data_IF_622921924179
#
_entry.id   IF_622921924179
#
_cell.length_a   1.000
_cell.length_b   1.000
_cell.length_c   1.000
_cell.angle_alpha   90.00
_cell.angle_beta   90.00
_cell.angle_gamma   90.00
#
_symmetry.space_group_name_H-M   'P 1'
#
loop_
_entity.id
_entity.type
_entity.pdbx_description
1 polymer ?
#
# COMPACT_ATOMS: atom_id res chain seq x y z
N UNK A 1 6.05 14.82 -24.96
CA UNK A 1 4.86 14.63 -26.14
C UNK A 1 4.39 15.85 -26.65
N UNK A 2 5.80 16.57 -27.09
CA UNK A 2 5.81 17.72 -27.81
C UNK A 2 4.52 18.58 -27.50
N UNK A 3 3.54 18.88 -26.18
CA UNK A 3 2.59 19.76 -26.18
C UNK A 3 3.39 20.95 -25.19
N UNK A 4 3.09 21.84 -25.50
CA UNK A 4 3.26 23.25 -24.79
C UNK A 4 2.75 23.72 -23.29
N UNK A 5 3.18 24.32 -22.22
CA UNK A 5 2.99 24.68 -21.13
C UNK A 5 3.48 26.03 -20.86
N UNK A 6 2.76 27.09 -20.79
CA UNK A 6 2.57 28.12 -20.10
C UNK A 6 3.33 27.64 -18.13
N UNK A 7 4.66 28.61 -18.18
CA UNK A 7 5.67 28.12 -16.88
C UNK A 7 4.68 27.81 -15.64
N UNK A 8 3.84 28.53 -15.23
CA UNK A 8 2.29 28.82 -14.15
C UNK A 8 1.29 27.99 -14.51
N UNK A 9 1.14 27.24 -15.95
CA UNK A 9 -0.22 26.48 -15.85
C UNK A 9 0.38 25.04 -15.62
N UNK A 10 1.94 24.76 -15.39
CA UNK A 10 2.66 23.57 -15.02
C UNK A 10 3.03 23.22 -13.60
N UNK A 11 2.74 22.23 -12.83
CA UNK A 11 2.89 21.86 -11.35
C UNK A 11 3.77 21.00 -11.15
N UNK A 12 5.32 21.33 -10.97
CA UNK A 12 5.38 22.65 -10.19
C UNK A 12 5.82 23.71 -11.56
N UNK A 13 5.94 24.96 -11.49
CA UNK A 13 6.27 25.98 -12.21
C UNK A 13 7.72 25.27 -13.39
N UNK A 14 7.13 25.21 -14.58
CA UNK A 14 8.17 24.39 -15.54
C UNK A 14 9.20 25.77 -15.29
N UNK A 15 10.68 25.26 -15.91
CA UNK A 15 11.28 26.30 -15.88
C UNK A 15 11.60 26.78 -17.11
N UNK A 16 12.32 27.63 -17.20
CA UNK A 16 12.56 28.47 -18.65
C UNK A 16 13.46 27.75 -19.72
N UNK A 17 13.12 27.71 -20.97
CA UNK A 17 14.07 27.24 -21.80
C UNK A 17 15.59 27.38 -21.35
N UNK A 18 16.61 26.47 -20.81
CA UNK A 18 18.17 26.31 -20.77
C UNK A 18 18.11 26.69 -19.00
N UNK A 19 17.40 26.46 -18.52
CA UNK A 19 17.19 26.81 -16.86
C UNK A 19 17.16 25.31 -15.96
N UNK A 20 16.36 24.58 -16.50
CA UNK A 20 16.59 23.45 -15.95
C UNK A 20 17.38 22.26 -15.65
N UNK A 21 17.33 21.82 -14.37
CA UNK A 21 18.21 20.82 -13.88
C UNK A 21 17.97 19.57 -15.43
N UNK A 22 19.07 19.35 -15.76
CA UNK A 22 19.10 18.31 -16.75
C UNK A 22 19.03 18.94 -18.34
N UNK A 23 19.28 17.77 -19.54
CA UNK A 23 19.61 17.90 -20.59
C UNK A 23 17.81 18.59 -21.37
N UNK A 24 17.39 18.06 -20.64
CA UNK A 24 15.85 18.36 -21.86
C UNK A 24 14.72 18.29 -19.94
N UNK A 25 13.20 18.85 -20.58
CA UNK A 25 12.41 18.97 -20.13
C UNK A 25 11.81 18.35 -20.11
N UNK A 26 10.98 17.60 -19.33
CA UNK A 26 9.75 16.40 -19.55
C UNK A 26 8.59 17.27 -18.51
N UNK A 27 7.22 17.16 -18.77
CA UNK A 27 6.24 17.73 -18.21
C UNK A 27 5.48 16.30 -17.57
N UNK A 28 5.33 16.34 -16.47
CA UNK A 28 4.45 15.78 -15.17
C UNK A 28 4.12 14.80 -16.19
N UNK A 29 2.84 14.64 -16.43
CA UNK A 29 2.16 13.54 -17.24
C UNK A 29 3.37 12.65 -18.10
N UNK A 30 4.13 12.64 -18.69
CA UNK A 30 5.39 12.07 -19.29
C UNK A 30 6.13 11.32 -18.35
N UNK A 31 6.71 12.02 -17.39
CA UNK A 31 7.53 12.01 -16.46
C UNK A 31 7.05 10.72 -15.73
N UNK A 32 5.39 10.98 -15.19
CA UNK A 32 4.46 10.17 -14.17
C UNK A 32 4.35 8.94 -15.28
N UNK A 33 4.48 8.99 -16.28
CA UNK A 33 3.86 7.71 -17.55
C UNK A 33 4.93 6.94 -17.68
N UNK A 34 5.87 7.43 -17.53
CA UNK A 34 7.69 6.69 -17.73
C UNK A 34 7.60 6.13 -16.24
N UNK A 35 7.69 6.29 -15.44
CA UNK A 35 8.46 6.41 -14.17
C UNK A 35 7.58 5.51 -13.22
N UNK A 36 5.99 5.45 -13.14
CA UNK A 36 5.39 4.35 -12.60
C UNK A 36 4.96 2.80 -13.08
N UNK A 37 5.07 2.28 -12.28
CA UNK A 37 5.37 0.91 -12.39
C UNK A 37 4.27 0.16 -11.23
N UNK A 38 3.94 -1.16 -11.59
CA UNK A 38 3.16 -2.07 -10.68
C UNK A 38 4.12 -2.23 -10.04
N UNK A 39 4.21 -2.58 -8.65
CA UNK A 39 5.33 -2.78 -7.52
C UNK A 39 5.70 -1.90 -6.84
N UNK A 40 5.95 -0.31 -7.43
CA UNK A 40 6.81 0.89 -6.89
C UNK A 40 7.43 1.11 -8.36
N UNK A 41 7.32 2.30 -8.57
CA UNK A 41 7.98 3.51 -9.78
C UNK A 41 9.47 3.10 -9.76
N UNK A 42 9.99 3.89 -10.70
CA UNK A 42 11.27 3.59 -11.03
C UNK A 42 12.14 4.53 -9.83
N UNK A 43 13.40 3.70 -9.45
CA UNK A 43 14.33 4.12 -7.97
C UNK A 43 15.29 4.65 -8.62
N UNK A 44 15.67 4.79 -9.36
CA UNK A 44 17.39 4.85 -10.03
C UNK A 44 17.17 5.67 -11.85
N UNK A 45 17.97 6.51 -12.01
CA UNK A 45 18.22 7.28 -13.36
C UNK A 45 17.32 8.24 -13.74
N UNK A 46 17.29 9.27 -14.54
CA UNK A 46 16.62 10.70 -14.76
C UNK A 46 15.55 10.69 -14.20
N UNK A 47 14.59 9.72 -15.05
CA UNK A 47 12.85 10.07 -14.98
C UNK A 47 12.77 9.78 -12.94
N UNK A 48 13.51 9.30 -12.50
CA UNK A 48 13.35 8.66 -11.14
C UNK A 48 13.29 9.85 -10.55
N UNK A 49 14.70 10.66 -10.28
CA UNK A 49 14.41 11.92 -10.09
C UNK A 49 13.98 13.17 -10.94
N UNK A 50 13.45 13.34 -11.76
CA UNK A 50 12.23 13.96 -11.76
C UNK A 50 11.13 13.91 -11.32
N UNK A 51 10.90 12.37 -11.29
CA UNK A 51 9.05 11.97 -10.58
C UNK A 51 9.57 12.68 -9.01
N UNK A 52 10.47 12.35 -8.47
CA UNK A 52 10.51 12.69 -7.12
C UNK A 52 10.22 14.00 -6.96
N UNK A 53 11.34 15.28 -7.73
CA UNK A 53 10.90 16.20 -7.96
C UNK A 53 9.56 16.95 -8.44
N UNK A 54 8.85 16.35 -8.77
CA UNK A 54 7.60 16.61 -9.34
C UNK A 54 6.98 15.95 -8.27
N UNK A 55 6.96 14.91 -7.00
CA UNK A 55 6.26 14.62 -6.14
C UNK A 55 6.07 15.89 -5.09
N UNK A 56 7.25 16.60 -5.21
CA UNK A 56 7.25 17.83 -3.77
C UNK A 56 6.20 18.59 -4.01
N UNK A 57 5.33 18.32 -5.44
CA UNK A 57 4.00 19.65 -5.41
C UNK A 57 2.55 18.66 -6.07
N UNK A 58 1.35 19.16 -5.06
CA UNK A 58 0.20 18.30 -5.48
C UNK A 58 -0.02 19.23 -6.84
N UNK A 59 -1.02 18.72 -7.81
CA UNK A 59 -1.95 19.00 -8.98
C UNK A 59 -3.44 19.71 -8.84
N UNK A 60 -3.41 19.27 -7.62
CA UNK A 60 -4.38 19.56 -6.91
C UNK A 60 -4.36 20.02 -5.28
N UNK A 61 -5.67 21.19 -4.80
CA UNK A 61 -5.55 21.60 -3.31
C UNK A 61 -5.94 20.69 -2.47
N UNK A 62 -5.39 19.93 -1.88
CA UNK A 62 -5.60 19.18 -0.22
C UNK A 62 -6.88 19.43 0.38
N UNK A 63 -6.52 21.38 0.58
CA UNK A 63 -7.40 21.55 1.80
C UNK A 63 -8.87 21.80 1.24
N UNK A 64 -9.09 21.17 -0.32
CA UNK A 64 -10.67 21.46 -1.15
C UNK A 64 -11.32 20.34 -0.78
N UNK A 65 -10.78 18.93 -0.40
CA UNK A 65 -11.17 17.55 -0.73
C UNK A 65 -12.51 17.06 0.74
N UNK A 66 -13.42 16.99 0.01
CA UNK A 66 -14.33 16.17 0.81
C UNK A 66 -14.40 14.81 1.05
N UNK A 67 -13.70 14.90 2.28
CA UNK A 67 -13.73 13.18 2.91
C UNK A 67 -14.77 12.40 3.70
N UNK A 68 -15.02 11.37 3.20
CA UNK A 68 -15.95 10.68 4.43
C UNK A 68 -15.39 10.55 5.70
N UNK A 69 -16.55 10.22 6.84
CA UNK A 69 -15.93 10.57 8.19
C UNK A 69 -14.38 9.17 8.59
N UNK A 70 -14.25 8.26 7.38
CA UNK A 70 -13.25 7.32 7.75
C UNK A 70 -12.02 8.06 7.08
N UNK A 71 -11.75 8.88 6.81
CA UNK A 71 -11.03 9.28 5.84
C UNK A 71 -10.17 8.87 4.80
N UNK A 72 -11.21 7.96 4.35
CA UNK A 72 -11.03 7.08 3.43
C UNK A 72 -11.31 7.12 1.42
N UNK A 73 -12.12 7.91 1.27
CA UNK A 73 -12.40 8.22 0.45
C UNK A 73 -13.21 9.60 0.47
N UNK A 74 -12.66 10.57 -0.85
CA UNK A 74 -13.16 11.87 -1.14
C UNK A 74 -14.23 11.77 -2.16
N UNK A 75 -15.21 12.90 -2.24
CA UNK A 75 -15.93 13.08 -3.37
C UNK A 75 -14.88 13.59 -4.61
N UNK A 76 -14.03 14.07 -4.49
CA UNK A 76 -13.28 14.50 -6.07
C UNK A 76 -13.05 13.42 -6.91
N UNK A 77 -12.42 12.12 -5.95
CA UNK A 77 -11.95 11.28 -6.22
C UNK A 77 -10.29 11.57 -6.58
N UNK A 78 -9.83 12.52 -5.77
CA UNK A 78 -8.35 12.86 -6.09
C UNK A 78 -7.45 12.11 -4.46
N UNK A 79 -6.49 11.49 -5.56
CA UNK A 79 -6.03 10.89 -4.38
C UNK A 79 -4.30 11.29 -4.93
N UNK A 80 -3.18 10.93 -4.10
CA UNK A 80 -1.79 10.59 -4.41
C UNK A 80 -1.21 11.65 -5.41
N UNK A 81 -0.08 11.79 -5.44
CA UNK A 81 0.72 12.55 -6.72
C UNK A 81 0.23 13.50 -7.73
N UNK A 82 -0.64 11.97 -8.21
CA UNK A 82 -0.61 12.22 -9.63
C UNK A 82 -2.29 12.83 -9.90
N UNK A 83 -3.24 12.86 -8.79
CA UNK A 83 -4.21 13.76 -8.59
C UNK A 83 -4.73 12.68 -9.24
N UNK A 84 -4.83 11.22 -9.43
CA UNK A 84 -6.29 10.28 -10.18
C UNK A 84 -6.49 9.73 -8.77
N UNK A 85 -7.84 9.01 -9.58
CA UNK A 85 -8.70 8.46 -8.81
C UNK A 85 -8.01 6.81 -7.94
N UNK A 86 -8.49 6.47 -6.78
CA UNK A 86 -7.55 4.99 -6.14
C UNK A 86 -8.75 4.92 -5.19
N UNK A 87 -8.37 3.36 -4.75
CA UNK A 87 -9.34 2.64 -3.98
C UNK A 87 -8.50 2.44 -2.54
N UNK A 88 -8.51 3.36 -1.14
CA UNK A 88 -7.69 3.24 -0.20
C UNK A 88 -6.70 1.80 -0.35
N UNK A 89 -7.81 0.85 0.05
CA UNK A 89 -7.38 -0.64 0.21
C UNK A 89 -7.06 -1.72 -1.01
N UNK A 90 -6.51 -0.68 -2.36
CA UNK A 90 -6.55 -1.41 -2.93
C UNK A 90 -5.20 -0.49 -3.77
N UNK A 91 -3.51 -1.55 -2.58
CA UNK A 91 -2.66 -0.61 -3.11
C UNK A 91 -2.85 0.39 -2.83
N UNK A 92 -2.80 1.21 -1.82
CA UNK A 92 -2.37 2.35 -1.46
C UNK A 92 -1.91 2.34 0.03
N UNK A 93 -0.83 3.75 0.06
CA UNK A 93 -0.63 3.95 1.37
C UNK A 93 -1.15 5.28 2.30
N UNK A 94 -1.41 5.63 3.11
CA UNK A 94 -1.49 6.71 3.95
C UNK A 94 -0.47 7.57 4.85
N UNK A 95 -0.36 8.73 4.05
CA UNK A 95 0.77 9.45 4.54
C UNK A 95 0.03 9.65 6.10
N UNK A 96 1.01 9.74 7.20
CA UNK A 96 0.64 10.24 8.53
C UNK A 96 0.37 11.11 8.92
N UNK A 97 0.98 12.15 8.26
CA UNK A 97 1.21 14.01 8.43
C UNK A 97 0.02 14.37 7.76
N UNK A 98 -0.84 13.65 6.25
CA UNK A 98 -1.64 14.75 5.79
C UNK A 98 -2.97 13.50 5.41
N UNK A 99 -2.64 13.02 5.89
CA UNK A 99 -3.63 11.69 6.13
C UNK A 99 -4.13 11.32 4.29
N UNK A 100 -3.63 11.86 3.29
CA UNK A 100 -3.66 11.82 1.83
C UNK A 100 -3.53 10.03 1.40
N UNK A 101 -3.86 9.43 0.59
CA UNK A 101 -3.73 8.24 0.13
C UNK A 101 -2.93 7.95 -1.03
N UNK A 102 -1.96 7.65 -1.18
CA UNK A 102 -0.91 7.35 -2.27
C UNK A 102 -1.18 5.82 -2.68
N UNK A 103 -0.47 5.87 -4.18
CA UNK A 103 -0.39 4.72 -4.86
C UNK A 103 0.88 3.75 -4.61
N UNK A 104 0.77 2.60 -4.74
CA UNK A 104 1.95 1.76 -4.93
C UNK A 104 2.33 2.25 -6.17
N UNK A 105 1.98 2.10 -7.34
CA UNK A 105 2.44 2.67 -8.69
C UNK A 105 3.63 4.04 -8.60
N UNK A 106 2.78 4.58 -7.38
CA UNK A 106 3.63 6.40 -7.41
C UNK A 106 5.10 6.72 -6.35
N UNK A 107 4.63 5.46 -5.53
CA UNK A 107 5.67 5.79 -4.38
C UNK A 107 7.39 5.04 -4.87
N UNK A 108 8.21 5.47 -4.33
CA UNK A 108 9.92 5.18 -4.64
C UNK A 108 10.43 4.07 -3.31
N UNK A 109 9.54 4.69 -2.07
CA UNK A 109 10.54 3.77 -1.01
C UNK A 109 10.02 2.20 -0.62
N UNK A 110 8.99 1.84 -1.48
CA UNK A 110 8.75 0.28 -1.25
C UNK A 110 9.84 -0.84 -1.74
N UNK A 111 9.95 -1.87 -1.20
CA UNK A 111 10.91 -2.91 -1.58
C UNK A 111 10.25 -3.59 -1.93
N UNK A 112 8.99 -4.01 -1.77
CA UNK A 112 8.30 -5.52 -2.23
C UNK A 112 6.49 -4.82 -2.20
N UNK A 113 6.20 -5.20 -3.44
CA UNK A 113 4.41 -4.77 -3.74
C UNK A 113 3.77 -4.81 -2.61
N UNK A 114 3.00 -4.21 -2.66
CA UNK A 114 2.10 -4.07 -1.28
C UNK A 114 0.92 -5.52 -1.80
N UNK A 115 0.42 -5.78 -0.23
CA UNK A 115 -1.31 -6.92 -0.72
C UNK A 115 -2.23 -5.89 -0.24
N UNK A 116 -3.27 -6.23 -0.87
CA UNK A 116 -4.73 -5.26 -0.70
C UNK A 116 -5.01 -5.39 0.68
N UNK A 117 -5.55 -4.23 1.08
CA UNK A 117 -5.69 -4.36 2.50
C UNK A 117 -4.54 -3.45 3.18
N UNK A 118 -3.44 -3.56 2.75
CA UNK A 118 -2.24 -3.81 3.91
C UNK A 118 -1.83 -2.42 4.46
N UNK A 119 -2.38 -1.83 5.74
CA UNK A 119 -1.95 -0.87 6.41
C UNK A 119 -0.97 -1.31 7.47
N UNK A 120 0.15 -2.03 7.60
CA UNK A 120 1.29 -2.33 8.26
C UNK A 120 2.04 -1.54 7.67
N UNK A 121 2.09 -0.07 7.97
CA UNK A 121 3.06 0.92 7.32
C UNK A 121 2.97 2.12 8.38
N UNK A 122 3.99 2.30 8.74
CA UNK A 122 4.30 3.90 8.52
C UNK A 122 4.44 4.86 7.26
N UNK A 123 3.89 5.81 6.69
CA UNK A 123 4.34 5.95 5.74
C UNK A 123 3.99 7.43 5.66
N UNK A 124 5.44 8.59 5.34
CA UNK A 124 5.27 9.59 5.10
C UNK A 124 5.43 10.31 3.59
N UNK A 125 4.77 11.06 3.51
CA UNK A 125 4.95 11.39 1.38
C UNK A 125 5.63 11.94 1.49
N UNK A 126 6.22 12.24 0.04
CA UNK A 126 7.13 13.58 -0.59
C UNK A 126 6.83 15.19 -0.45
N UNK A 127 5.66 15.31 -0.47
CA UNK A 127 4.96 16.47 0.02
C UNK A 127 5.63 17.06 1.63
N UNK A 128 4.95 16.30 2.62
CA UNK A 128 4.86 16.35 4.10
C UNK A 128 6.86 16.37 4.33
N UNK A 129 7.12 15.76 3.61
CA UNK A 129 8.99 15.75 3.72
C UNK A 129 9.82 16.59 3.42
N UNK A 130 9.21 17.26 2.18
CA UNK A 130 9.96 18.12 1.37
C UNK A 130 11.16 17.50 0.46
N UNK A 131 10.83 16.25 0.07
CA UNK A 131 11.96 15.07 -0.05
C UNK A 131 11.65 13.72 -0.28
N UNK A 132 12.81 12.66 -0.05
CA UNK A 132 12.44 11.28 -0.49
C UNK A 132 10.89 10.70 0.37
N UNK A 133 10.72 10.21 0.03
CA UNK A 133 9.38 9.23 1.34
C UNK A 133 10.19 8.67 1.81
N UNK A 134 9.44 8.26 3.51
CA UNK A 134 9.50 7.41 4.27
C UNK A 134 8.75 6.35 4.59
N UNK A 135 9.38 5.17 4.62
CA UNK A 135 8.44 4.04 4.92
C UNK A 135 8.83 2.92 5.89
N UNK A 136 8.55 2.41 6.67
CA UNK A 136 8.59 1.97 7.78
C UNK A 136 7.41 0.46 7.94
N UNK A 137 7.66 -0.16 7.71
CA UNK A 137 7.06 -2.02 7.96
C UNK A 137 6.82 -1.83 9.44
N UNK A 138 5.49 -2.12 9.38
CA UNK A 138 5.00 -2.52 11.14
C UNK A 138 5.03 -4.26 11.22
N UNK A 139 5.34 -4.36 12.90
CA UNK A 139 5.51 -5.90 13.34
C UNK A 139 4.13 -6.58 12.35
N UNK A 140 4.14 -7.61 12.12
CA UNK A 140 2.71 -8.86 12.14
C UNK A 140 2.85 -9.63 13.65
N UNK A 141 2.08 -10.24 13.71
CA UNK A 141 1.41 -11.03 14.35
C UNK A 141 0.92 -12.21 13.47
N UNK A 142 0.80 -13.41 13.61
CA UNK A 142 -0.03 -14.56 12.79
C UNK A 142 -1.39 -14.07 12.49
N UNK A 143 -2.01 -13.49 13.54
CA UNK A 143 -3.74 -13.34 13.11
C UNK A 143 -3.78 -12.56 12.31
N UNK A 144 -2.57 -11.51 11.90
CA UNK A 144 -2.55 -10.20 11.30
C UNK A 144 -1.99 -10.78 9.96
N UNK A 145 -1.09 -11.77 9.52
CA UNK A 145 -0.57 -12.40 8.34
C UNK A 145 -1.67 -13.47 7.50
N UNK A 146 -2.62 -14.13 8.91
CA UNK A 146 -4.03 -14.84 8.40
C UNK A 146 -4.79 -13.84 7.75
N UNK A 147 -5.12 -13.17 8.36
CA UNK A 147 -5.79 -12.11 7.14
C UNK A 147 -5.58 -11.18 6.79
N UNK A 148 -4.40 -11.04 6.77
CA UNK A 148 -4.01 -10.08 5.19
C UNK A 148 -3.54 -10.97 4.18
N UNK A 149 -3.41 -12.58 4.11
CA UNK A 149 -3.44 -12.88 3.08
C UNK A 149 -5.05 -13.52 2.66
N UNK A 150 -5.92 -14.13 3.56
CA UNK A 150 -7.43 -13.91 3.14
C UNK A 150 -8.06 -13.16 2.61
N UNK A 151 -7.53 -11.82 3.23
CA UNK A 151 -8.13 -10.51 2.69
C UNK A 151 -7.98 -10.10 1.24
N UNK A 152 -6.21 -10.68 0.55
CA UNK A 152 -5.74 -10.31 -0.51
C UNK A 152 -6.87 -11.35 -1.35
N UNK A 153 -6.26 -12.69 -1.06
CA UNK A 153 -6.67 -13.53 -1.83
C UNK A 153 -8.69 -13.43 -2.27
N UNK A 154 -9.15 -12.62 -1.38
CA UNK A 154 -11.05 -12.61 -1.30
C UNK A 154 -10.61 -11.59 -2.25
N UNK A 155 -10.05 -10.53 -2.26
CA UNK A 155 -10.03 -9.57 -3.39
C UNK A 155 -9.68 -10.01 -4.75
N UNK A 156 -8.47 -10.68 -4.74
CA UNK A 156 -8.08 -11.28 -6.14
C UNK A 156 -8.99 -12.20 -6.75
N UNK A 157 -9.37 -12.98 -6.04
CA UNK A 157 -10.18 -14.46 -6.71
C UNK A 157 -11.35 -14.08 -6.30
N UNK A 158 -12.10 -13.04 -6.03
CA UNK A 158 -13.25 -12.48 -5.96
C UNK A 158 -14.90 -13.54 -5.43
N UNK A 159 -13.94 -14.33 -3.98
CA UNK A 159 -14.44 -15.32 -3.58
C UNK A 159 -14.64 -15.24 -1.86
N UNK A 160 -15.30 -15.84 -1.08
CA UNK A 160 -15.62 -15.62 0.04
C UNK A 160 -14.37 -16.99 1.35
N UNK A 161 -14.13 -17.59 0.57
CA UNK A 161 -13.68 -19.46 1.06
C UNK A 161 -13.06 -19.58 0.29
N UNK A 162 -11.51 -20.22 0.61
CA UNK A 162 -9.93 -20.33 0.45
C UNK A 162 -10.10 -21.94 1.42
N UNK A 163 -9.92 -22.84 0.50
CA UNK A 163 -8.69 -23.98 1.01
C UNK A 163 -7.55 -23.45 1.32
N UNK A 164 -7.16 -24.27 2.66
CA UNK A 164 -5.75 -23.88 3.44
C UNK A 164 -4.71 -24.59 2.59
N UNK A 165 -5.22 -25.85 2.28
CA UNK A 165 -3.98 -26.95 1.63
C UNK A 165 -3.65 -26.36 0.46
N UNK A 166 -4.41 -25.68 0.10
CA UNK A 166 -4.43 -25.46 -1.84
C UNK A 166 -4.13 -23.94 -2.13
N UNK A 167 -4.83 -23.43 -1.27
CA UNK A 167 -4.58 -22.18 -1.06
C UNK A 167 -4.64 -20.87 -1.00
N UNK A 168 -4.20 -20.97 0.71
CA UNK A 168 -3.96 -20.23 1.86
C UNK A 168 -2.40 -20.44 2.13
N UNK A 169 -2.06 -21.36 2.68
CA UNK A 169 -0.49 -22.23 2.41
C UNK A 169 0.41 -21.85 1.51
N UNK A 170 -0.45 -22.15 -0.12
CA UNK A 170 0.91 -22.29 -1.19
C UNK A 170 1.17 -20.88 -1.48
N UNK A 171 0.05 -19.91 -1.44
CA UNK A 171 -0.03 -18.28 -1.51
C UNK A 171 1.44 -17.83 -0.44
N UNK A 172 1.01 -18.36 0.81
CA UNK A 172 1.78 -17.85 2.05
C UNK A 172 3.07 -18.25 1.65
N UNK A 173 3.61 -19.34 1.52
CA UNK A 173 4.64 -19.80 1.08
C UNK A 173 5.65 -19.24 0.15
N UNK A 174 4.63 -19.31 -0.93
CA UNK A 174 5.35 -18.26 -2.49
C UNK A 174 5.91 -17.24 -2.44
N UNK A 175 5.22 -16.49 -1.58
CA UNK A 175 5.15 -15.17 -1.20
C UNK A 175 5.88 -14.68 0.60
N UNK A 176 6.38 -15.81 0.92
CA UNK A 176 6.87 -15.50 2.39
C UNK A 176 7.51 -14.31 2.40
N UNK A 177 8.51 -14.14 1.45
CA UNK A 177 9.64 -12.95 1.47
C UNK A 177 8.95 -11.41 1.35
N UNK A 178 7.77 -11.57 0.54
CA UNK A 178 7.19 -10.47 -0.40
C UNK A 178 6.51 -9.94 1.01
N UNK A 179 6.05 -10.81 1.69
CA UNK A 179 5.02 -10.42 2.84
C UNK A 179 5.30 -9.50 3.97
N UNK A 180 7.08 -9.67 4.00
CA UNK A 180 7.83 -8.33 4.47
C UNK A 180 7.16 -8.89 6.38
N UNK A 181 7.64 -10.19 7.02
CA UNK A 181 6.91 -10.66 8.34
C UNK A 181 7.68 -10.04 9.31
N UNK A 182 8.47 -9.62 9.45
CA UNK A 182 9.32 -8.91 10.35
C UNK A 182 9.93 -10.15 11.31
N UNK A 183 10.00 -9.76 12.20
CA UNK A 183 10.40 -11.46 13.14
C UNK A 183 10.22 -12.70 13.27
N UNK A 184 8.89 -12.19 12.02
CA UNK A 184 7.80 -13.80 11.65
C UNK A 184 8.83 -14.81 10.94
N UNK A 185 9.67 -14.28 10.16
CA UNK A 185 10.35 -14.58 8.37
C UNK A 185 11.01 -15.61 9.38
N UNK A 186 11.51 -15.67 10.44
CA UNK A 186 12.83 -16.65 10.95
C UNK A 186 11.97 -18.13 11.23
N UNK A 187 11.07 -18.21 11.26
CA UNK A 187 9.68 -19.25 11.86
C UNK A 187 10.37 -20.23 11.02
N UNK A 188 10.64 -21.74 11.49
CA UNK A 188 11.22 -22.55 10.19
C UNK A 188 9.97 -23.20 9.67
N UNK A 189 10.28 -23.67 8.14
CA UNK A 189 9.22 -23.96 6.99
C UNK A 189 8.06 -25.26 7.87
N UNK A 190 8.63 -26.26 8.64
CA UNK A 190 7.56 -27.17 8.92
C UNK A 190 6.65 -26.56 10.24
N UNK A 191 6.99 -25.32 10.48
CA UNK A 191 6.07 -24.90 11.55
C UNK A 191 4.84 -23.30 10.85
N UNK A 192 5.31 -23.13 9.95
CA UNK A 192 4.75 -22.22 9.13
C UNK A 192 3.36 -22.47 9.38
N UNK A 193 3.08 -23.68 8.85
CA UNK A 193 1.41 -24.11 8.43
C UNK A 193 0.71 -24.16 9.54
N UNK A 194 1.71 -25.10 11.04
CA UNK A 194 0.85 -24.86 12.33
C UNK A 194 0.06 -23.84 12.63
N UNK A 195 1.36 -22.58 12.70
CA UNK A 195 0.94 -21.45 13.41
C UNK A 195 0.23 -20.65 12.25
N UNK A 196 -0.09 -20.70 10.63
CA UNK A 196 -0.94 -20.04 10.33
C UNK A 196 -2.25 -20.66 10.40
N UNK A 197 -2.57 -22.44 10.10
CA UNK A 197 -3.38 -22.79 10.83
C UNK A 197 -4.25 -22.53 12.14
N UNK A 198 -3.34 -22.37 13.11
CA UNK A 198 -4.11 -22.11 14.68
C UNK A 198 -4.43 -20.28 14.76
N UNK A 199 -4.03 -19.63 14.09
CA UNK A 199 -4.30 -18.30 13.83
C UNK A 199 -5.91 -18.16 13.37
N UNK A 200 -6.17 -19.16 12.31
CA UNK A 200 -7.47 -19.26 11.11
C UNK A 200 -8.09 -20.13 12.26
N UNK A 201 -8.11 -20.62 13.40
CA UNK A 201 -9.04 -21.63 13.68
C UNK A 201 -9.07 -20.80 15.13
N UNK A 202 -8.30 -19.81 16.04
CA UNK A 202 -8.38 -19.57 17.26
C UNK A 202 -9.01 -17.93 17.36
N UNK A 203 -9.38 -17.33 15.99
CA UNK A 203 -9.72 -15.86 16.10
C UNK A 203 -10.83 -15.85 15.08
N UNK A 204 -12.18 -16.69 15.75
CA UNK A 204 -13.88 -16.98 14.99
C UNK A 204 -14.46 -15.59 14.89
N UNK A 205 -14.13 -14.37 15.64
CA UNK A 205 -14.33 -13.29 15.44
C UNK A 205 -13.94 -12.26 13.32
N UNK A 206 -12.84 -13.16 13.92
CA UNK A 206 -12.30 -12.71 12.19
C UNK A 206 -12.22 -13.45 11.35
N UNK A 207 -12.58 -15.05 11.61
CA UNK A 207 -12.70 -16.03 10.63
C UNK A 207 -13.76 -17.00 11.15
N UNK A 208 -14.27 -17.08 9.64
CA UNK A 208 -15.24 -18.29 9.38
C UNK A 208 -14.58 -20.08 8.95
N UNK A 209 -14.86 -21.07 9.89
CA UNK A 209 -14.51 -22.24 9.23
C UNK A 209 -15.54 -23.09 8.31
N UNK A 210 -15.46 -23.60 7.34
CA UNK A 210 -16.04 -24.56 6.53
C UNK A 210 -16.79 -25.08 7.26
N UNK A 211 -15.90 -25.82 8.67
CA UNK A 211 -17.28 -26.74 9.18
C UNK A 211 -18.56 -26.17 10.09
N UNK A 212 -18.31 -24.35 10.24
CA UNK A 212 -19.26 -23.85 10.58
C UNK A 212 -20.65 -23.70 9.69
N UNK A 213 -20.35 -23.83 8.34
CA UNK A 213 -21.46 -23.90 7.09
C UNK A 213 -21.40 -24.94 6.89
N UNK A 214 -21.38 -26.48 7.26
CA UNK A 214 -21.36 -28.15 6.85
C UNK A 214 -20.47 -27.83 5.53
N UNK A 215 -19.54 -27.31 4.93
CA UNK A 215 -18.42 -27.33 3.99
C UNK A 215 -17.35 -28.27 4.51
N UNK A 216 -16.19 -28.44 3.38
CA UNK A 216 -15.14 -29.03 3.71
C UNK A 216 -14.25 -28.25 4.88
N UNK A 217 -13.40 -29.49 5.91
CA UNK A 217 -13.02 -28.51 7.13
C UNK A 217 -11.83 -27.92 7.13
N UNK A 218 -11.61 -27.59 5.66
CA UNK A 218 -10.11 -26.91 5.42
C UNK A 218 -10.56 -25.38 4.52
N UNK A 219 -11.49 -24.95 4.73
CA UNK A 219 -11.87 -23.81 4.09
C UNK A 219 -12.12 -22.57 4.86
N UNK A 220 -11.47 -21.71 4.81
CA UNK A 220 -11.66 -20.85 5.96
C UNK A 220 -12.12 -19.14 4.83
N UNK A 221 -12.92 -18.30 5.36
CA UNK A 221 -13.16 -16.95 5.09
C UNK A 221 -12.95 -15.97 5.51
N UNK A 222 -13.46 -14.91 5.72
CA UNK A 222 -13.64 -13.45 6.26
C UNK A 222 -14.98 -13.55 6.63
N UNK A 223 -14.86 -13.12 8.57
CA UNK A 223 -16.70 -12.33 8.71
C UNK A 223 -17.22 -11.24 7.97
N UNK A 224 -16.28 -10.26 7.92
CA UNK A 224 -16.44 -8.91 7.08
C UNK A 224 -14.91 -9.10 5.98
N UNK A 225 -15.77 -8.83 4.98
CA UNK A 225 -14.65 -8.67 3.89
C UNK A 225 -13.93 -7.18 3.95
N UNK A 226 -13.13 -6.65 5.08
CA UNK A 226 -12.42 -5.53 5.59
C UNK A 226 -11.15 -5.79 5.56
N UNK A 227 -10.20 -4.88 5.30
CA UNK A 227 -8.79 -4.95 5.60
C UNK A 227 -8.58 -5.00 7.41
N UNK A 228 -7.59 -6.03 7.81
CA UNK A 228 -7.41 -6.09 8.96
C UNK A 228 -7.22 -4.99 10.01
N UNK A 229 -7.26 -4.79 11.23
CA UNK A 229 -6.96 -3.63 12.26
C UNK A 229 -5.93 -3.77 12.05
N UNK A 230 -5.57 -2.56 12.28
CA UNK A 230 -3.91 -2.10 12.78
C UNK A 230 -4.05 -1.65 14.13
N UNK A 231 -3.57 -2.26 15.14
CA UNK A 231 -3.92 -1.94 16.66
C UNK A 231 -2.92 -0.46 17.01
N UNK A 232 -3.16 0.39 17.48
CA UNK A 232 -1.86 1.31 17.23
C UNK A 232 -0.96 0.57 18.44
N UNK A 233 0.19 0.92 18.51
CA UNK A 233 1.31 0.77 19.50
C UNK A 233 0.72 0.83 20.83
N UNK A 234 0.61 -0.44 21.60
CA UNK A 234 0.66 0.68 22.94
C UNK A 234 1.87 1.27 23.29
N UNK A 235 2.03 2.47 24.40
CA UNK A 235 2.89 3.08 24.69
C UNK A 235 3.15 2.29 25.86
N UNK A 236 3.80 1.33 26.05
CA UNK A 236 4.46 0.80 27.19
C UNK A 236 5.54 0.89 27.33
N UNK A 237 6.46 1.49 28.26
CA UNK A 237 7.42 1.48 28.93
C UNK A 237 8.71 3.15 29.00
N UNK A 238 7.41 3.72 29.47
CA UNK A 238 8.17 4.81 29.99
C UNK A 238 8.77 4.78 31.32
N UNK A 239 10.21 4.35 31.28
CA UNK A 239 10.71 3.74 32.65
C UNK A 239 10.31 4.94 33.82
N UNK A 240 9.76 4.83 34.89
CA UNK A 240 9.45 5.90 36.21
C UNK A 240 10.92 6.16 36.70
#
# INVERSE_FOLDING_TARGET
CRHAYHQDCHVPRAPAPGEGEGTSWVCRQCVFAIATKRGGALKKGPYARAMLGMKLSLPYGLKGLDWDAGHLSNRQQSYCYCGGPGEWNLKMLQCRSCLQWFHEACTQCLSKPLLYGDRFYEFECCVCRGGPEKVRRLQLRWVDVAHLVLYHLSVCCKKKYFDFDREILPFTSENWDSLLLGELSDTPKGERSSKLLSALNSHKDRFISGREIKKRKCLFGLHARIPPPVEPATEDGAPT
#
